data_IF_356098751676
#
_entry.id   IF_356098751676
#
_cell.length_a   1.000
_cell.length_b   1.000
_cell.length_c   1.000
_cell.angle_alpha   90.00
_cell.angle_beta   90.00
_cell.angle_gamma   90.00
#
_symmetry.space_group_name_H-M   'P 1'
#
loop_
_entity.id
_entity.type
_entity.pdbx_description
1 polymer ?
#
# COMPACT_ATOMS: atom_id res chain seq x y z
N UNK A 1 -34.10 2.27 -16.95
CA UNK A 1 -35.26 1.93 -16.80
C UNK A 1 -36.26 3.48 -16.67
N UNK A 2 -37.65 3.86 -16.83
CA UNK A 2 -38.09 4.71 -16.32
C UNK A 2 -39.07 4.22 -15.48
N UNK A 3 -38.30 4.95 -13.81
CA UNK A 3 -39.75 4.24 -12.94
C UNK A 3 -41.21 4.78 -12.89
N UNK A 4 -42.16 3.78 -13.17
CA UNK A 4 -43.35 4.22 -13.01
C UNK A 4 -43.52 4.61 -11.34
N UNK A 5 -43.88 5.94 -11.72
CA UNK A 5 -44.97 6.10 -10.21
C UNK A 5 -45.81 5.36 -9.50
N UNK A 6 -45.84 5.39 -8.39
CA UNK A 6 -47.01 4.52 -7.37
C UNK A 6 -48.39 4.98 -7.65
N UNK A 7 -49.06 4.06 -7.65
CA UNK A 7 -50.49 4.47 -7.86
C UNK A 7 -50.94 5.49 -6.50
N UNK A 8 -51.41 6.57 -6.55
CA UNK A 8 -51.88 7.74 -6.12
C UNK A 8 -52.29 6.89 -4.92
N UNK A 9 -52.96 6.12 -4.28
CA UNK A 9 -53.14 5.54 -2.95
C UNK A 9 -51.96 5.31 -2.10
N UNK A 10 -50.77 4.42 -2.94
CA UNK A 10 -49.70 4.03 -2.31
C UNK A 10 -48.66 5.27 -2.19
N UNK A 11 -48.72 6.45 -3.29
CA UNK A 11 -48.24 7.63 -2.54
C UNK A 11 -48.64 8.21 -1.29
N UNK A 12 -50.09 7.94 -1.02
CA UNK A 12 -50.29 8.99 0.41
C UNK A 12 -49.86 7.52 1.30
N UNK A 13 -50.37 6.43 1.15
CA UNK A 13 -49.63 5.66 2.16
C UNK A 13 -48.16 5.51 2.82
N UNK A 14 -47.36 5.94 1.26
CA UNK A 14 -45.75 5.94 1.63
C UNK A 14 -45.48 7.34 2.31
N UNK A 15 -46.03 8.03 2.46
CA UNK A 15 -46.48 9.33 3.40
C UNK A 15 -46.72 9.32 4.47
N UNK A 16 -47.88 8.77 4.77
CA UNK A 16 -48.33 8.60 6.18
C UNK A 16 -47.45 7.53 6.86
N UNK A 17 -46.84 6.85 6.23
CA UNK A 17 -45.72 5.57 7.18
C UNK A 17 -44.32 6.46 7.17
N UNK A 18 -44.16 7.32 5.73
CA UNK A 18 -42.53 7.93 6.13
C UNK A 18 -43.05 9.15 7.61
N UNK A 19 -44.49 9.37 7.39
CA UNK A 19 -44.70 10.71 8.58
C UNK A 19 -44.65 9.91 10.36
N UNK A 20 -45.06 8.62 10.38
CA UNK A 20 -44.79 7.75 11.40
C UNK A 20 -42.85 7.25 11.46
N UNK A 21 -42.77 7.08 10.90
CA UNK A 21 -40.95 6.80 10.45
C UNK A 21 -40.39 7.95 10.72
N UNK A 22 -40.74 8.74 10.61
CA UNK A 22 -39.65 10.37 11.35
C UNK A 22 -39.78 10.59 12.86
N UNK A 23 -40.77 10.03 13.69
CA UNK A 23 -40.95 9.77 15.04
C UNK A 23 -41.22 8.57 15.62
N UNK A 24 -40.00 8.07 15.45
CA UNK A 24 -40.10 5.69 15.87
C UNK A 24 -40.11 6.57 17.27
N UNK A 25 -40.79 5.65 17.91
CA UNK A 25 -40.92 5.42 19.74
C UNK A 25 -39.29 4.93 20.19
N UNK A 26 -39.44 5.51 21.94
CA UNK A 26 -37.88 5.12 22.02
C UNK A 26 -37.39 3.09 22.18
N UNK A 27 -38.49 2.68 22.38
CA UNK A 27 -38.07 1.23 22.18
C UNK A 27 -36.96 0.79 20.91
N UNK A 28 -37.79 1.47 19.80
CA UNK A 28 -37.17 1.33 18.50
C UNK A 28 -35.87 1.59 18.35
N UNK A 29 -36.07 2.92 18.65
CA UNK A 29 -34.20 3.77 18.72
C UNK A 29 -33.46 2.99 19.26
N UNK A 30 -33.84 2.56 20.42
CA UNK A 30 -32.89 1.77 21.54
C UNK A 30 -32.33 0.79 20.46
N UNK A 31 -33.28 -0.49 20.21
CA UNK A 31 -33.18 -1.35 18.98
C UNK A 31 -32.33 -1.62 17.91
N UNK A 32 -32.35 -0.48 16.89
CA UNK A 32 -31.36 0.37 15.99
C UNK A 32 -30.32 0.77 16.41
N UNK A 33 -30.22 1.37 17.36
CA UNK A 33 -28.32 1.78 18.29
C UNK A 33 -27.89 0.78 18.54
N UNK A 34 -28.89 -0.21 19.27
CA UNK A 34 -27.93 -1.64 19.91
C UNK A 34 -27.61 -2.33 18.81
N UNK A 35 -28.73 -2.68 17.86
CA UNK A 35 -28.11 -3.46 16.72
C UNK A 35 -26.88 -3.03 15.78
N UNK A 36 -26.83 -1.73 15.59
CA UNK A 36 -25.63 -0.87 14.58
C UNK A 36 -24.58 -0.94 15.47
N UNK A 37 -24.21 -0.79 16.87
CA UNK A 37 -23.27 -1.16 17.25
C UNK A 37 -22.46 -2.44 17.80
N UNK A 38 -23.67 -3.30 18.09
CA UNK A 38 -23.40 -4.69 18.31
C UNK A 38 -22.91 -5.36 16.84
N UNK A 39 -23.00 -4.64 16.10
CA UNK A 39 -22.23 -5.34 14.46
C UNK A 39 -21.30 -5.54 14.47
N UNK A 40 -20.53 -5.12 15.50
CA UNK A 40 -19.02 -5.29 15.32
C UNK A 40 -18.02 -4.61 16.79
N UNK A 41 -17.69 -5.52 17.55
CA UNK A 41 -17.05 -5.38 18.70
C UNK A 41 -15.51 -4.05 18.58
N UNK A 42 -15.06 -3.53 17.79
CA UNK A 42 -14.44 -2.35 17.92
C UNK A 42 -14.84 -1.55 17.63
N UNK A 43 -16.56 -1.25 17.42
CA UNK A 43 -17.52 -0.29 17.43
C UNK A 43 -18.07 -0.03 19.38
N UNK A 44 -18.28 -1.47 19.26
CA UNK A 44 -19.20 -1.31 21.06
C UNK A 44 -18.01 -1.38 21.77
N UNK A 45 -16.53 -1.30 21.70
CA UNK A 45 -16.04 -0.98 23.11
C UNK A 45 -15.34 0.64 22.43
N UNK A 46 -15.88 1.15 21.59
CA UNK A 46 -15.25 2.65 21.68
C UNK A 46 -16.69 3.15 21.91
N UNK A 47 -16.59 3.80 22.89
CA UNK A 47 -18.03 4.46 23.29
C UNK A 47 -18.59 6.00 22.32
N UNK A 48 -16.70 6.33 22.02
CA UNK A 48 -17.12 7.76 20.96
C UNK A 48 -17.55 7.21 20.00
N UNK A 49 -16.75 5.80 18.93
CA UNK A 49 -16.95 5.82 17.62
C UNK A 49 -19.02 5.44 17.73
N UNK A 50 -19.20 4.17 18.42
CA UNK A 50 -20.79 4.09 18.74
C UNK A 50 -21.53 5.24 19.07
N UNK A 51 -20.97 6.30 19.58
CA UNK A 51 -22.08 7.46 19.80
C UNK A 51 -22.44 8.44 17.90
N UNK A 52 -21.14 8.29 17.12
CA UNK A 52 -20.79 8.49 16.01
C UNK A 52 -21.76 7.74 15.16
N UNK A 53 -22.06 6.37 14.96
CA UNK A 53 -22.79 5.12 14.58
C UNK A 53 -23.63 5.58 14.33
N UNK A 54 -24.34 5.84 15.47
CA UNK A 54 -25.99 6.12 16.19
C UNK A 54 -25.96 7.56 15.82
N UNK A 55 -25.84 8.33 15.42
CA UNK A 55 -25.98 9.59 15.08
C UNK A 55 -26.00 9.51 13.57
N UNK A 56 -25.61 8.60 12.73
CA UNK A 56 -25.10 8.54 10.92
C UNK A 56 -26.56 7.93 10.86
N UNK A 57 -26.81 6.66 11.45
CA UNK A 57 -27.78 5.67 11.14
C UNK A 57 -29.62 6.75 11.64
N UNK A 58 -29.70 7.00 12.35
CA UNK A 58 -30.58 8.12 12.67
C UNK A 58 -30.87 9.23 11.79
N UNK A 59 -29.61 10.19 11.06
CA UNK A 59 -29.76 11.11 9.91
C UNK A 59 -30.44 10.19 8.72
N UNK A 60 -29.70 9.11 8.21
CA UNK A 60 -30.67 8.25 7.27
C UNK A 60 -31.89 8.03 7.00
N UNK A 61 -32.28 7.47 8.87
CA UNK A 61 -33.71 6.91 8.68
C UNK A 61 -34.17 8.23 8.29
N UNK A 62 -33.98 9.83 8.86
CA UNK A 62 -34.83 10.78 9.14
C UNK A 62 -34.45 11.20 7.40
N UNK A 63 -33.58 11.29 6.80
CA UNK A 63 -33.19 11.56 5.36
C UNK A 63 -33.93 10.99 4.44
N UNK A 64 -34.45 9.50 4.56
CA UNK A 64 -35.18 8.54 3.57
C UNK A 64 -36.64 9.36 3.97
N UNK A 65 -37.09 9.30 4.78
CA UNK A 65 -38.60 9.95 5.41
C UNK A 65 -38.61 10.59 5.29
N UNK A 66 -38.07 11.94 5.24
CA UNK A 66 -38.33 12.90 4.98
C UNK A 66 -38.46 13.42 3.05
N UNK A 67 -37.72 12.47 2.53
CA UNK A 67 -37.50 12.62 1.03
C UNK A 67 -39.04 12.05 0.47
N UNK A 68 -39.34 10.94 1.02
CA UNK A 68 -40.63 10.34 1.03
C UNK A 68 -41.80 11.53 1.41
N UNK A 69 -41.94 11.76 2.03
CA UNK A 69 -42.81 13.29 3.03
C UNK A 69 -43.25 14.20 1.75
N UNK A 70 -41.84 14.49 0.72
CA UNK A 70 -42.28 15.23 0.18
C UNK A 70 -42.72 14.90 -1.31
N UNK A 71 -41.76 13.81 -1.79
CA UNK A 71 -42.44 12.86 -3.25
C UNK A 71 -42.19 11.66 -2.78
N UNK A 72 -43.83 11.59 -2.46
CA UNK A 72 -43.97 9.57 -2.42
C UNK A 72 -43.28 8.60 -3.16
N UNK A 73 -42.25 7.75 -3.27
CA UNK A 73 -41.74 6.58 -3.96
C UNK A 73 -40.74 7.28 -5.23
N UNK A 74 -40.74 8.22 -4.97
CA UNK A 74 -39.36 9.05 -6.00
C UNK A 74 -38.21 7.79 -5.82
N UNK A 75 -37.14 8.41 -6.68
CA UNK A 75 -35.95 8.36 -6.25
C UNK A 75 -35.35 9.27 -4.91
N UNK A 76 -34.95 8.61 -4.02
CA UNK A 76 -34.29 9.14 -2.71
C UNK A 76 -32.91 9.23 -3.22
N UNK A 77 -32.63 10.60 -3.10
CA UNK A 77 -31.22 11.12 -3.59
C UNK A 77 -30.01 10.51 -2.03
N UNK A 78 -28.62 10.37 -2.41
CA UNK A 78 -27.83 9.67 -1.28
C UNK A 78 -27.58 10.80 -0.16
N UNK A 79 -27.67 10.19 0.99
CA UNK A 79 -27.34 10.72 2.19
C UNK A 79 -25.76 11.78 2.62
N UNK A 80 -25.71 12.52 2.00
CA UNK A 80 -24.38 12.94 1.84
C UNK A 80 -23.93 14.21 2.92
N UNK A 81 -24.61 13.89 3.74
CA UNK A 81 -24.72 15.01 5.19
C UNK A 81 -23.82 14.79 6.05
N UNK A 82 -23.15 16.10 7.41
CA UNK A 82 -22.38 15.66 8.50
C UNK A 82 -22.23 14.54 8.79
N UNK A 83 -23.37 14.38 9.41
CA UNK A 83 -23.10 13.02 10.24
C UNK A 83 -22.72 11.10 9.51
N UNK A 84 -23.29 10.96 8.23
CA UNK A 84 -22.90 9.77 7.81
C UNK A 84 -21.30 10.28 7.31
N UNK A 85 -20.69 11.39 6.58
CA UNK A 85 -19.84 11.56 6.17
C UNK A 85 -18.89 11.51 7.68
N UNK A 86 -19.13 12.21 8.77
CA UNK A 86 -18.45 12.06 9.24
C UNK A 86 -17.85 10.92 10.01
N UNK A 87 -18.92 9.81 9.86
CA UNK A 87 -19.16 8.15 10.33
C UNK A 87 -17.88 7.87 9.19
N UNK A 88 -17.85 8.25 8.30
CA UNK A 88 -17.11 6.92 7.43
C UNK A 88 -15.67 8.14 7.69
N UNK A 89 -15.28 9.26 7.78
CA UNK A 89 -14.05 9.73 7.91
C UNK A 89 -13.34 8.87 8.90
N UNK A 90 -14.26 8.48 10.93
CA UNK A 90 -13.80 8.61 12.03
C UNK A 90 -13.53 6.52 12.00
N UNK A 91 -14.28 6.12 10.87
CA UNK A 91 -13.47 4.55 10.44
C UNK A 91 -12.76 4.74 9.78
N UNK A 92 -12.17 5.42 8.80
CA UNK A 92 -10.94 5.37 7.91
C UNK A 92 -9.66 5.51 8.75
N UNK A 93 -9.84 6.53 9.52
CA UNK A 93 -9.19 7.14 10.46
C UNK A 93 -8.63 6.15 11.83
N UNK A 94 -9.66 4.96 11.63
CA UNK A 94 -9.16 3.96 12.30
C UNK A 94 -8.74 2.56 12.06
N UNK A 95 -9.02 2.60 10.77
CA UNK A 95 -8.78 1.34 9.94
C UNK A 95 -9.56 0.05 9.83
N UNK A 96 -10.77 0.67 9.69
CA UNK A 96 -11.82 0.34 10.18
C UNK A 96 -12.92 0.48 8.54
N UNK A 97 -12.56 0.76 7.53
CA UNK A 97 -12.72 1.12 6.40
C UNK A 97 -14.09 -0.24 5.85
N UNK A 98 -13.33 -1.18 5.67
CA UNK A 98 -14.31 -2.82 5.38
C UNK A 98 -15.58 -1.97 6.50
N UNK A 99 -15.79 -1.89 7.67
CA UNK A 99 -16.81 -1.96 8.43
C UNK A 99 -18.19 -1.32 8.31
N UNK A 100 -17.68 -0.56 7.39
CA UNK A 100 -18.99 0.58 6.98
C UNK A 100 -20.05 -0.22 6.74
N UNK A 101 -20.07 -1.45 5.50
CA UNK A 101 -20.80 -2.05 4.88
C UNK A 101 -21.58 -3.05 6.18
N UNK A 102 -20.98 -3.11 6.70
CA UNK A 102 -21.54 -4.32 7.79
C UNK A 102 -22.75 -3.17 8.71
N UNK A 103 -22.49 -1.48 9.21
CA UNK A 103 -23.11 -0.85 10.04
C UNK A 103 -24.32 -0.50 9.61
N UNK A 104 -24.26 -0.13 7.67
CA UNK A 104 -25.28 -0.40 7.36
C UNK A 104 -26.41 -1.07 6.70
N UNK A 105 -25.91 -2.32 6.96
CA UNK A 105 -26.73 -3.25 6.58
C UNK A 105 -27.41 -4.35 7.83
N UNK A 106 -26.75 -3.88 8.65
CA UNK A 106 -27.53 -3.87 10.42
C UNK A 106 -28.59 -2.79 10.56
N UNK A 107 -28.59 -1.23 10.03
CA UNK A 107 -29.25 -0.30 10.36
C UNK A 107 -30.53 -0.78 9.57
N UNK A 108 -30.06 -1.21 8.30
CA UNK A 108 -31.03 -1.35 6.82
C UNK A 108 -32.01 -2.70 7.66
N UNK A 109 -31.63 -3.56 7.90
CA UNK A 109 -32.33 -4.69 8.34
C UNK A 109 -33.33 -4.47 9.61
N UNK A 110 -32.86 -3.55 10.34
CA UNK A 110 -33.81 -2.84 11.97
C UNK A 110 -34.79 -1.89 11.16
N UNK A 111 -34.15 -1.33 9.97
CA UNK A 111 -35.31 -0.15 9.89
C UNK A 111 -36.35 -0.95 9.25
N UNK A 112 -35.67 -1.74 7.61
CA UNK A 112 -37.02 -2.58 7.20
C UNK A 112 -38.22 -3.59 7.95
N UNK A 113 -37.65 -3.93 8.87
CA UNK A 113 -38.68 -4.46 9.84
C UNK A 113 -39.52 -3.18 10.62
N UNK A 114 -38.98 -2.46 11.32
CA UNK A 114 -39.94 -1.18 11.42
C UNK A 114 -40.91 -0.77 9.87
N UNK A 115 -40.75 -0.72 9.00
CA UNK A 115 -41.64 -0.21 8.02
C UNK A 115 -42.27 -1.28 7.62
N UNK A 116 -41.85 -2.70 7.68
CA UNK A 116 -42.98 -3.66 7.49
C UNK A 116 -44.22 -3.41 8.71
N UNK A 117 -43.82 -3.49 9.44
CA UNK A 117 -44.91 -3.35 10.76
C UNK A 117 -45.81 -1.67 10.29
N UNK A 118 -45.37 -0.55 10.33
CA UNK A 118 -45.41 0.17 9.70
C UNK A 118 -46.96 0.44 8.23
N UNK A 119 -46.69 -0.58 7.62
CA UNK A 119 -47.30 -0.44 5.97
C UNK A 119 -48.52 -1.63 6.74
N UNK A 120 -48.58 -2.67 7.20
CA UNK A 120 -49.33 -3.85 7.60
C UNK A 120 -50.31 -3.04 8.87
N UNK A 121 -49.83 -1.69 9.78
CA UNK A 121 -50.84 -1.06 10.50
C UNK A 121 -52.01 0.08 9.37
N UNK A 122 -51.21 0.16 8.29
CA UNK A 122 -51.60 1.57 7.39
C UNK A 122 -52.89 1.11 6.32
N UNK A 123 -52.50 -0.42 6.06
CA UNK A 123 -53.39 -1.14 5.00
C UNK A 123 -53.93 -2.58 4.91
N UNK A 124 -55.20 -2.95 4.91
CA UNK A 124 -55.26 -4.40 4.74
C UNK A 124 -55.94 -4.90 3.56
N UNK A 125 -55.47 -4.19 2.23
CA UNK A 125 -55.69 -4.43 1.04
C UNK A 125 -54.23 -5.23 0.59
N UNK A 126 -54.68 -6.52 0.15
CA UNK A 126 -53.30 -6.53 -0.23
C UNK A 126 -52.82 -6.46 -1.58
N UNK A 127 -53.43 -5.38 -2.40
CA UNK A 127 -52.73 -5.19 -3.46
C UNK A 127 -52.12 -3.40 -3.10
N UNK A 128 -52.34 -3.27 -2.39
CA UNK A 128 -51.89 -1.93 -1.69
C UNK A 128 -50.79 -2.05 -1.49
N UNK A 129 -50.69 -3.28 -0.02
CA UNK A 129 -49.62 -3.12 0.83
C UNK A 129 -48.50 -4.26 -0.15
N UNK A 130 -48.41 -5.05 -1.47
CA UNK A 130 -47.79 -5.25 -1.77
C UNK A 130 -47.02 -3.85 -2.52
N UNK A 131 -48.25 -3.79 -3.40
CA UNK A 131 -47.24 -2.15 -4.32
C UNK A 131 -46.49 -1.44 -3.41
N UNK A 132 -46.85 -1.30 -2.09
CA UNK A 132 -46.29 -0.37 -0.59
C UNK A 132 -44.76 -0.92 -0.21
N UNK A 133 -45.04 -1.86 -0.02
CA UNK A 133 -43.60 -2.77 0.09
C UNK A 133 -42.79 -3.03 -1.17
N UNK A 134 -43.03 -2.82 -2.09
CA UNK A 134 -42.53 -3.61 -3.44
C UNK A 134 -41.46 -2.56 -3.84
N UNK A 135 -42.35 -1.20 -3.70
CA UNK A 135 -41.69 0.34 -3.83
C UNK A 135 -41.15 0.81 -2.67
N UNK A 136 -41.07 0.38 -1.66
CA UNK A 136 -40.68 0.66 -0.69
C UNK A 136 -38.77 -0.14 -0.26
N UNK A 137 -39.02 -1.15 -0.39
CA UNK A 137 -37.80 -2.20 -0.66
C UNK A 137 -36.99 -1.86 -2.02
N UNK A 138 -37.47 -1.61 -3.08
CA UNK A 138 -36.34 -0.71 -3.89
C UNK A 138 -35.64 0.34 -3.43
N UNK A 139 -36.90 1.20 -2.86
CA UNK A 139 -36.27 2.75 -2.50
C UNK A 139 -35.06 2.94 -1.35
N UNK A 140 -35.72 1.86 -0.40
CA UNK A 140 -34.15 1.79 0.32
C UNK A 140 -33.14 0.97 -0.03
N UNK A 141 -33.30 0.03 -0.48
CA UNK A 141 -31.83 -0.61 -1.29
C UNK A 141 -31.18 0.29 -2.33
N UNK A 142 -31.93 0.86 -3.16
CA UNK A 142 -31.25 1.73 -3.63
C UNK A 142 -30.74 3.30 -3.52
N UNK A 143 -31.16 3.90 -2.03
CA UNK A 143 -30.54 4.57 -1.34
C UNK A 143 -29.80 4.21 -0.55
N UNK A 144 -29.70 2.98 0.31
CA UNK A 144 -28.34 2.69 0.66
C UNK A 144 -27.19 2.50 0.19
N UNK A 145 -27.28 2.10 -1.10
CA UNK A 145 -26.05 1.54 -2.44
C UNK A 145 -25.70 3.08 -2.65
N UNK A 146 -27.08 3.87 -3.00
CA UNK A 146 -26.19 5.47 -4.00
C UNK A 146 -25.62 6.30 -2.14
N UNK A 147 -26.18 5.52 -1.24
CA UNK A 147 -25.31 6.45 0.10
C UNK A 147 -23.88 5.93 0.11
N UNK A 148 -23.85 4.87 0.25
CA UNK A 148 -22.81 4.31 0.47
C UNK A 148 -21.74 4.41 -1.31
N UNK A 149 -22.20 4.13 -2.11
CA UNK A 149 -21.59 5.00 -3.20
C UNK A 149 -20.95 6.19 -3.58
N UNK A 150 -21.60 7.37 -2.93
CA UNK A 150 -21.36 8.65 -2.72
C UNK A 150 -20.54 8.84 -1.59
N UNK A 151 -20.62 8.21 -0.53
CA UNK A 151 -19.29 8.71 0.86
C UNK A 151 -17.91 8.06 0.19
N UNK A 152 -18.03 6.53 -0.68
CA UNK A 152 -16.84 6.17 -1.46
C UNK A 152 -16.29 7.08 -2.23
N UNK A 153 -17.06 7.80 -2.89
CA UNK A 153 -16.87 8.95 -4.10
C UNK A 153 -16.34 9.96 -3.41
N UNK A 154 -17.10 10.66 -2.60
CA UNK A 154 -16.65 12.12 -1.71
C UNK A 154 -15.08 11.70 -0.53
N UNK A 155 -15.24 10.18 -0.42
CA UNK A 155 -14.05 10.10 1.02
C UNK A 155 -12.76 10.02 -0.02
N UNK A 156 -12.56 9.52 -1.33
CA UNK A 156 -11.81 9.30 -2.51
C UNK A 156 -11.77 10.98 -2.88
N UNK A 157 -12.63 11.77 -2.79
CA UNK A 157 -12.50 13.40 -3.56
C UNK A 157 -11.89 14.12 -2.39
N UNK A 158 -11.99 13.53 -0.96
CA UNK A 158 -11.53 14.00 -0.01
C UNK A 158 -10.14 13.69 0.27
N UNK A 159 -9.89 12.63 -0.36
CA UNK A 159 -8.30 11.70 -0.44
C UNK A 159 -7.67 12.31 -1.66
N UNK A 160 -8.34 12.60 -2.77
CA UNK A 160 -7.76 13.55 -3.62
C UNK A 160 -7.65 14.56 -3.82
N UNK A 161 -8.57 15.59 -3.17
CA UNK A 161 -8.39 17.10 -2.91
C UNK A 161 -7.61 17.23 -1.53
N UNK A 162 -7.06 16.10 -0.39
CA UNK A 162 -5.96 16.62 -0.07
C UNK A 162 -4.80 16.11 -0.78
N UNK A 163 -5.26 15.69 -1.84
CA UNK A 163 -3.72 15.42 -2.70
C UNK A 163 -3.35 16.14 -3.83
N UNK A 164 -4.37 17.44 -4.12
CA UNK A 164 -4.95 17.68 -4.98
C UNK A 164 -3.78 19.48 -5.33
N UNK A 165 -3.17 19.56 -6.17
CA UNK A 165 -2.32 20.31 -6.68
C UNK A 165 -1.30 20.07 -7.79
N UNK A 166 -0.14 19.77 -7.12
CA UNK A 166 1.34 19.10 -7.94
C UNK A 166 1.34 17.87 -7.71
N UNK A 167 0.46 16.94 -6.85
CA UNK A 167 1.34 15.44 -7.20
C UNK A 167 0.51 14.58 -7.66
N UNK A 168 -0.89 14.46 -8.20
CA UNK A 168 -1.70 14.06 -9.56
C UNK A 168 -0.87 14.40 -10.71
N UNK A 169 -0.91 16.01 -10.82
CA UNK A 169 -0.26 16.40 -12.11
C UNK A 169 1.10 15.38 -12.50
N UNK A 170 2.05 15.81 -11.41
CA UNK A 170 3.39 14.97 -11.36
C UNK A 170 3.23 13.47 -11.46
N UNK A 171 2.36 12.79 -11.10
CA UNK A 171 2.12 11.45 -11.19
C UNK A 171 1.37 10.95 -12.58
N UNK A 172 0.59 11.74 -13.50
CA UNK A 172 0.38 11.98 -14.93
C UNK A 172 1.49 12.15 -15.54
N UNK A 173 2.30 13.27 -15.72
CA UNK A 173 3.98 13.17 -16.53
C UNK A 173 4.57 12.25 -16.15
N UNK A 174 4.53 11.88 -15.10
CA UNK A 174 5.88 10.76 -14.79
C UNK A 174 5.19 9.32 -15.60
N UNK A 175 4.09 8.88 -15.40
CA UNK A 175 3.35 8.02 -15.83
C UNK A 175 3.78 7.83 -17.62
N UNK A 176 3.41 9.08 -18.16
CA UNK A 176 3.91 9.43 -19.85
C UNK A 176 5.14 9.31 -19.91
N UNK A 177 5.82 9.82 -19.27
CA UNK A 177 7.57 9.88 -19.32
C UNK A 177 7.94 8.50 -19.22
N UNK A 178 7.18 7.48 -17.75
CA UNK A 178 7.76 6.02 -17.60
C UNK A 178 7.18 5.19 -19.13
N UNK A 179 6.31 5.49 -19.51
CA UNK A 179 5.32 5.10 -20.94
C UNK A 179 6.05 5.10 -22.07
N UNK A 180 7.02 5.84 -22.26
CA UNK A 180 7.43 7.13 -23.33
C UNK A 180 6.54 7.82 -24.58
N UNK A 181 5.54 7.95 -23.71
CA UNK A 181 4.43 8.43 -24.31
C UNK A 181 5.11 9.84 -25.03
N UNK A 182 4.60 10.39 -26.21
CA UNK A 182 5.03 11.82 -26.72
C UNK A 182 4.61 12.84 -25.72
N UNK A 183 5.23 12.89 -24.92
CA UNK A 183 5.16 14.46 -23.94
C UNK A 183 6.80 15.39 -24.77
N UNK A 184 6.61 16.65 -24.78
CA UNK A 184 7.64 17.30 -25.03
C UNK A 184 8.69 17.61 -23.50
N UNK A 185 9.90 17.75 -23.70
CA UNK A 185 10.61 17.71 -22.37
C UNK A 185 10.57 18.76 -21.45
N UNK A 186 10.57 20.10 -21.78
CA UNK A 186 10.11 21.32 -21.78
C UNK A 186 8.89 21.53 -20.81
N UNK A 187 7.66 21.03 -21.96
CA UNK A 187 6.66 20.36 -21.00
C UNK A 187 6.51 19.83 -19.86
N UNK A 188 7.27 18.59 -19.91
CA UNK A 188 7.41 17.82 -18.48
C UNK A 188 8.00 18.14 -17.42
N UNK A 189 9.42 18.81 -17.90
CA UNK A 189 10.08 19.92 -16.86
C UNK A 189 9.73 20.90 -15.75
N UNK A 190 8.30 21.92 -16.83
CA UNK A 190 7.86 22.94 -16.36
C UNK A 190 6.55 22.34 -15.52
N UNK A 191 6.19 21.23 -15.70
CA UNK A 191 4.99 20.71 -14.88
C UNK A 191 5.20 19.42 -13.01
N UNK A 192 6.71 18.98 -13.91
CA UNK A 192 7.70 18.72 -12.32
C UNK A 192 8.33 19.46 -12.13
N UNK A 193 8.50 20.66 -12.04
CA UNK A 193 9.69 21.47 -11.45
C UNK A 193 10.99 21.04 -11.45
N UNK A 194 11.30 19.71 -12.19
CA UNK A 194 12.42 18.93 -12.14
C UNK A 194 13.14 18.67 -13.53
N UNK A 195 14.58 18.77 -13.49
CA UNK A 195 15.31 19.02 -14.95
C UNK A 195 15.60 17.34 -15.43
N UNK A 196 15.07 16.97 -16.60
CA UNK A 196 15.11 16.15 -17.06
C UNK A 196 16.64 15.52 -18.03
N UNK A 197 17.53 16.71 -18.20
CA UNK A 197 18.23 16.72 -18.65
C UNK A 197 19.79 16.15 -18.25
N UNK A 198 19.65 15.70 -16.72
CA UNK A 198 20.13 15.67 -16.15
C UNK A 198 20.95 14.16 -15.90
N UNK A 199 21.75 13.81 -14.73
CA UNK A 199 21.83 12.52 -14.15
C UNK A 199 20.71 12.22 -13.14
N UNK A 200 20.22 11.38 -13.59
CA UNK A 200 18.51 10.88 -12.48
C UNK A 200 19.35 9.37 -11.59
N UNK A 201 18.67 9.20 -10.20
CA UNK A 201 18.84 8.25 -9.38
C UNK A 201 17.25 7.86 -8.94
N UNK A 202 16.54 7.53 -9.58
CA UNK A 202 15.57 6.66 -8.88
C UNK A 202 15.61 5.86 -7.76
N UNK A 203 14.18 5.98 -6.99
CA UNK A 203 14.42 5.31 -5.48
C UNK A 203 13.02 4.88 -5.65
N UNK A 204 12.09 4.04 -4.79
CA UNK A 204 10.67 3.66 -4.53
C UNK A 204 10.92 3.12 -3.33
N UNK A 205 9.96 4.30 -2.28
CA UNK A 205 9.84 3.99 -0.98
C UNK A 205 8.37 3.22 -0.92
N UNK A 206 8.54 2.16 -0.09
CA UNK A 206 6.82 1.34 0.41
C UNK A 206 6.97 1.13 1.75
N UNK A 207 6.10 0.62 2.21
CA UNK A 207 5.87 -0.07 3.49
C UNK A 207 5.24 -1.25 3.18
N UNK A 208 5.22 -2.23 3.95
CA UNK A 208 4.64 -3.69 3.96
C UNK A 208 3.04 -3.17 4.91
N UNK A 209 3.25 -2.32 5.71
CA UNK A 209 2.03 -2.20 6.61
C UNK A 209 0.90 -1.64 5.90
N UNK A 210 -0.45 -1.89 5.90
CA UNK A 210 -1.40 -1.13 5.08
C UNK A 210 -2.02 0.13 6.30
N UNK A 211 -1.64 0.14 6.92
CA UNK A 211 -2.21 0.56 8.52
C UNK A 211 -0.73 1.98 8.45
N UNK A 212 0.11 1.66 8.50
CA UNK A 212 1.22 2.30 8.35
C UNK A 212 1.11 4.39 8.50
N UNK A 213 1.30 4.96 9.43
CA UNK A 213 2.10 6.14 9.23
C UNK A 213 1.94 6.42 7.88
N UNK A 214 1.13 7.63 6.71
CA UNK A 214 1.64 7.88 5.68
C UNK A 214 3.22 8.82 5.65
N UNK A 215 2.92 9.58 6.82
CA UNK A 215 4.03 10.71 6.92
C UNK A 215 5.33 9.58 7.11
N UNK A 216 5.58 8.37 7.54
CA UNK A 216 6.53 7.96 7.44
C UNK A 216 7.46 7.38 6.22
N UNK A 217 6.67 7.42 5.35
CA UNK A 217 7.14 6.89 3.68
C UNK A 217 7.74 8.60 3.12
N UNK A 218 7.19 9.84 3.67
CA UNK A 218 7.89 11.27 3.09
C UNK A 218 8.81 11.37 4.10
N UNK A 219 8.77 10.99 5.46
CA UNK A 219 10.09 11.31 5.55
C UNK A 219 10.96 10.56 5.48
N UNK A 220 10.79 9.43 4.96
CA UNK A 220 12.02 8.32 4.59
C UNK A 220 11.98 8.64 3.33
N UNK A 221 11.29 9.22 2.38
CA UNK A 221 11.88 9.98 0.85
C UNK A 221 12.64 11.16 1.35
N UNK A 222 12.65 11.78 2.27
CA UNK A 222 13.27 13.03 2.56
C UNK A 222 14.74 12.84 3.06
N UNK A 223 14.46 12.12 3.93
CA UNK A 223 15.60 11.22 4.68
C UNK A 223 16.54 10.57 3.66
N UNK A 224 16.07 9.91 2.37
CA UNK A 224 16.79 9.03 1.71
C UNK A 224 17.45 10.38 0.63
N UNK A 225 17.15 11.90 0.61
CA UNK A 225 17.45 12.54 -0.55
C UNK A 225 18.70 13.49 0.38
N UNK A 226 18.34 13.41 1.83
CA UNK A 226 19.47 14.33 2.73
C UNK A 226 20.37 13.53 2.67
N UNK A 227 20.35 12.39 2.48
CA UNK A 227 21.68 11.03 2.69
C UNK A 227 22.32 11.30 1.43
N UNK A 228 21.87 12.26 0.55
CA UNK A 228 22.85 11.82 -0.90
C UNK A 228 23.23 13.23 -1.05
N UNK A 229 22.76 14.73 -0.61
CA UNK A 229 23.23 15.93 -0.42
C UNK A 229 22.14 16.79 -0.93
N UNK A 230 22.38 17.83 -1.36
CA UNK A 230 21.47 19.24 -1.72
C UNK A 230 21.19 18.61 -3.19
N UNK A 231 20.92 17.90 -3.67
CA UNK A 231 20.39 17.10 -4.96
C UNK A 231 19.06 18.05 -5.48
N UNK A 232 18.49 18.68 -6.69
CA UNK A 232 17.09 18.24 -6.58
C UNK A 232 16.44 16.85 -6.71
N UNK A 233 15.48 17.31 -6.00
CA UNK A 233 14.52 16.46 -6.05
C UNK A 233 13.04 15.91 -6.66
N UNK A 234 12.75 15.24 -6.96
CA UNK A 234 11.28 15.44 -7.00
C UNK A 234 10.58 13.76 -6.56
N UNK A 235 9.74 14.02 -5.76
CA UNK A 235 8.56 13.48 -5.27
C UNK A 235 7.58 13.00 -5.83
N UNK A 236 6.89 11.69 -6.04
CA UNK A 236 5.41 11.46 -6.62
C UNK A 236 5.03 10.71 -5.77
N UNK A 237 3.58 10.78 -5.28
CA UNK A 237 2.64 9.91 -4.71
C UNK A 237 2.24 8.82 -5.54
N UNK A 238 2.61 7.81 -5.71
CA UNK A 238 2.11 6.34 -6.54
C UNK A 238 0.89 5.90 -6.10
N UNK A 239 0.73 5.55 -4.49
CA UNK A 239 0.08 5.25 -3.95
C UNK A 239 -0.10 6.06 -2.43
N UNK A 240 -0.95 5.15 -1.42
CA UNK A 240 -1.17 5.69 -0.36
C UNK A 240 0.31 5.02 0.40
N UNK A 241 0.47 3.82 0.57
CA UNK A 241 1.52 3.08 0.17
C UNK A 241 2.81 3.37 -0.19
N UNK A 242 3.28 3.92 -1.12
CA UNK A 242 4.56 4.41 -2.17
C UNK A 242 4.47 5.23 -2.66
N UNK A 243 5.97 5.71 -2.60
CA UNK A 243 6.48 7.03 -2.53
C UNK A 243 7.05 6.99 -4.00
N UNK A 244 7.49 7.48 -4.83
CA UNK A 244 8.83 7.50 -6.28
C UNK A 244 9.79 8.68 -5.87
N UNK A 245 10.64 8.48 -6.16
CA UNK A 245 11.68 9.76 -5.65
C UNK A 245 13.15 9.65 -6.88
N UNK A 246 12.90 10.84 -7.25
CA UNK A 246 14.14 11.41 -8.61
C UNK A 246 15.01 11.83 -7.50
N UNK A 247 16.46 11.84 -7.58
CA UNK A 247 17.56 12.35 -7.36
C UNK A 247 18.30 13.14 -8.66
N UNK A 248 18.38 14.20 -8.88
CA UNK A 248 19.33 14.93 -10.18
C UNK A 248 20.99 15.01 -9.68
N UNK A 249 21.54 14.40 -10.13
CA UNK A 249 22.87 14.63 -10.34
C UNK A 249 23.44 14.05 -8.92
N UNK A 250 22.79 13.43 -8.31
CA UNK A 250 23.10 12.28 -7.33
C UNK A 250 24.69 11.44 -7.06
N UNK A 251 25.66 11.96 -6.33
CA UNK A 251 26.83 11.89 -6.43
C UNK A 251 27.16 11.23 -5.58
N UNK A 252 27.73 9.82 -5.10
CA UNK A 252 28.26 8.73 -4.19
C UNK A 252 27.11 8.38 -3.07
N UNK A 253 26.27 7.64 -4.23
CA UNK A 253 25.09 7.13 -3.01
C UNK A 253 26.28 5.98 -2.24
N UNK A 254 25.94 5.96 -0.85
CA UNK A 254 26.54 5.30 -0.06
C UNK A 254 25.16 4.34 0.73
N UNK A 255 25.45 2.72 0.18
CA UNK A 255 24.12 2.25 1.13
C UNK A 255 24.17 2.36 2.52
N UNK A 256 25.10 2.48 3.66
CA UNK A 256 25.43 2.31 4.90
C UNK A 256 24.76 3.85 5.46
N UNK A 257 24.82 4.89 4.46
CA UNK A 257 24.16 6.06 4.57
C UNK A 257 23.01 6.54 4.41
N UNK A 258 22.38 5.60 3.53
CA UNK A 258 21.05 5.37 3.48
C UNK A 258 19.98 4.67 4.55
N UNK A 259 20.78 3.34 5.21
CA UNK A 259 20.02 2.46 6.12
C UNK A 259 20.21 3.56 7.04
N UNK A 260 21.96 4.12 7.74
CA UNK A 260 21.54 5.16 9.12
C UNK A 260 20.53 6.16 8.64
N UNK A 261 20.26 7.12 7.44
CA UNK A 261 18.79 7.78 7.30
C UNK A 261 17.36 7.48 7.47
N UNK A 262 17.05 5.79 7.17
CA UNK A 262 16.02 5.14 7.83
C UNK A 262 16.13 4.78 8.99
N UNK A 263 16.51 4.71 9.65
CA UNK A 263 16.31 4.56 11.27
C UNK A 263 15.67 5.27 11.74
N UNK A 264 15.22 5.93 11.65
CA UNK A 264 13.78 6.67 12.61
C UNK A 264 12.38 6.40 11.75
N UNK A 265 12.72 6.10 10.47
CA UNK A 265 11.19 5.63 9.81
C UNK A 265 11.06 3.88 9.75
N UNK A 266 10.13 3.62 10.87
CA UNK A 266 9.86 2.44 11.08
C UNK A 266 9.20 1.53 9.95
N UNK A 267 9.59 0.49 9.64
CA UNK A 267 8.08 -0.05 8.32
C UNK A 267 8.59 0.05 6.96
N UNK A 268 9.43 1.65 7.02
CA UNK A 268 9.69 1.89 5.67
C UNK A 268 10.81 1.27 4.99
N UNK A 269 10.66 1.20 3.66
CA UNK A 269 12.02 0.24 2.89
C UNK A 269 11.81 0.89 1.41
N UNK A 270 13.01 0.82 0.99
CA UNK A 270 13.75 1.66 -0.01
C UNK A 270 14.72 0.90 -0.92
N UNK A 271 14.20 1.18 -2.91
CA UNK A 271 14.88 0.17 -3.58
C UNK A 271 15.10 1.19 -4.74
N UNK A 272 16.69 1.14 -4.69
CA UNK A 272 17.44 2.15 -5.52
C UNK A 272 17.79 1.81 -7.02
N UNK A 273 17.75 2.93 -8.08
CA UNK A 273 17.90 2.06 -9.35
C UNK A 273 19.35 2.71 -9.91
N UNK A 274 20.27 2.22 -10.61
CA UNK A 274 21.12 2.83 -11.14
C UNK A 274 21.38 4.29 -11.48
N UNK A 275 22.25 5.27 -11.51
CA UNK A 275 22.47 6.59 -12.12
C UNK A 275 22.38 6.35 -13.58
N UNK A 276 21.73 7.26 -14.10
CA UNK A 276 21.82 7.38 -15.64
C UNK A 276 20.96 8.55 -16.27
N UNK A 277 21.60 8.93 -17.24
CA UNK A 277 21.61 10.43 -17.48
C UNK A 277 20.44 10.80 -19.00
N UNK A 278 19.55 12.08 -18.56
CA UNK A 278 18.51 12.23 -19.43
C UNK A 278 17.25 11.52 -19.45
N UNK A 279 16.14 11.74 -20.18
CA UNK A 279 14.92 11.43 -19.92
C UNK A 279 15.32 9.23 -20.45
N UNK A 280 15.72 9.40 -20.72
CA UNK A 280 15.99 7.84 -21.02
C UNK A 280 16.74 7.06 -19.45
N UNK A 281 17.57 8.09 -19.09
CA UNK A 281 17.61 7.70 -17.38
C UNK A 281 17.23 8.25 -16.40
N UNK A 282 15.80 8.83 -16.71
CA UNK A 282 14.99 9.22 -15.43
C UNK A 282 13.98 7.61 -14.96
N UNK A 283 13.82 7.19 -16.89
CA UNK A 283 13.05 6.19 -16.65
C UNK A 283 13.84 5.02 -16.51
N UNK A 284 14.90 4.50 -17.10
CA UNK A 284 15.74 3.54 -17.06
C UNK A 284 16.02 3.39 -15.10
N UNK A 285 16.24 4.27 -14.22
CA UNK A 285 16.79 3.98 -12.72
C UNK A 285 15.25 3.89 -12.76
N UNK A 286 14.08 4.32 -12.49
CA UNK A 286 13.16 3.91 -12.11
C UNK A 286 12.75 2.59 -12.18
N UNK A 287 12.86 2.02 -13.68
CA UNK A 287 12.41 0.58 -14.00
C UNK A 287 13.34 -0.38 -13.32
N UNK A 288 14.51 0.06 -12.66
CA UNK A 288 15.58 -0.56 -12.35
C UNK A 288 15.15 -0.52 -10.78
N UNK A 289 14.71 0.22 -10.14
CA UNK A 289 14.22 0.50 -8.72
C UNK A 289 13.04 0.00 -8.97
N UNK A 290 11.89 -0.49 -9.22
CA UNK A 290 10.97 -1.45 -9.44
C UNK A 290 11.17 -2.50 -9.38
N UNK A 291 12.42 -3.44 -10.15
CA UNK A 291 12.68 -4.44 -10.45
C UNK A 291 13.50 -4.58 -8.98
N UNK A 292 14.04 -3.89 -8.28
CA UNK A 292 14.62 -4.38 -6.76
C UNK A 292 13.75 -4.32 -6.30
N UNK A 293 12.48 -3.42 -5.81
CA UNK A 293 11.54 -3.43 -5.20
C UNK A 293 10.61 -4.99 -5.46
N UNK A 294 10.63 -5.25 -6.51
CA UNK A 294 9.67 -6.76 -6.56
C UNK A 294 10.98 -7.87 -5.79
N UNK A 295 12.04 -8.04 -6.40
CA UNK A 295 12.72 -8.79 -5.96
C UNK A 295 12.85 -8.77 -4.54
N UNK A 296 12.50 -8.13 -3.50
CA UNK A 296 12.48 -7.98 -2.09
C UNK A 296 11.32 -8.38 -1.92
N UNK A 297 10.37 -7.86 -2.05
CA UNK A 297 9.52 -8.58 -2.10
C UNK A 297 8.90 -10.35 -2.27
N UNK A 298 9.19 -10.42 -3.70
CA UNK A 298 8.95 -11.95 -4.11
C UNK A 298 10.18 -12.51 -2.83
N UNK A 299 11.20 -12.15 -2.75
CA UNK A 299 11.93 -13.13 -1.72
C UNK A 299 11.56 -12.54 -0.25
N UNK A 300 10.69 -12.17 0.32
CA UNK A 300 10.46 -12.01 1.58
C UNK A 300 11.05 -11.32 2.05
N UNK A 301 12.30 -10.49 1.64
CA UNK A 301 13.71 -10.22 2.09
C UNK A 301 13.55 -8.96 3.56
N UNK A 302 14.21 -9.41 4.78
CA UNK A 302 14.39 -8.49 5.52
C UNK A 302 15.00 -7.40 5.29
N UNK A 303 15.63 -6.65 4.46
CA UNK A 303 16.16 -6.17 4.20
C UNK A 303 15.49 -4.51 3.40
N UNK A 304 15.81 -3.33 4.68
CA UNK A 304 14.99 -2.27 4.36
C UNK A 304 15.63 -1.39 3.02
N UNK A 305 16.75 -1.68 2.71
CA UNK A 305 17.34 -1.00 1.51
C UNK A 305 18.15 -1.73 0.21
N UNK A 306 17.88 -1.57 -1.08
CA UNK A 306 18.19 -2.36 -2.08
C UNK A 306 18.86 -1.52 -2.83
N UNK A 307 19.62 -1.76 -3.47
CA UNK A 307 20.35 -0.96 -4.76
C UNK A 307 20.08 -1.72 -5.41
N UNK A 308 19.54 -1.73 -7.23
CA UNK A 308 19.56 -2.27 -8.19
C UNK A 308 21.13 -3.03 -8.80
N UNK A 309 22.08 -2.40 -8.50
CA UNK A 309 23.49 -2.86 -8.45
C UNK A 309 23.61 -4.24 -7.97
N UNK A 310 23.10 -4.40 -6.56
CA UNK A 310 23.52 -5.63 -6.04
C UNK A 310 22.22 -6.49 -5.58
N UNK A 311 21.02 -6.62 -6.45
CA UNK A 311 20.07 -7.51 -6.58
C UNK A 311 19.92 -7.52 -7.95
N UNK A 312 20.43 -7.08 -9.36
CA UNK A 312 20.28 -7.43 -10.31
C UNK A 312 20.44 -8.97 -10.94
N UNK A 313 21.59 -9.48 -10.22
CA UNK A 313 21.93 -10.44 -10.65
C UNK A 313 21.13 -11.37 -9.77
N UNK A 314 20.88 -11.16 -8.51
CA UNK A 314 19.82 -12.35 -7.48
C UNK A 314 17.74 -11.97 -8.64
N UNK A 315 17.84 -10.93 -8.84
CA UNK A 315 16.63 -10.58 -9.83
C UNK A 315 16.23 -11.34 -10.92
N UNK A 316 17.42 -11.50 -11.83
CA UNK A 316 17.27 -12.73 -12.95
C UNK A 316 17.58 -13.87 -12.49
N UNK A 317 18.60 -14.89 -11.60
CA UNK A 317 18.55 -16.03 -11.12
C UNK A 317 16.88 -16.17 -10.56
N UNK A 318 16.15 -15.58 -9.71
CA UNK A 318 15.04 -15.28 -8.94
C UNK A 318 13.91 -15.16 -9.62
N UNK A 319 13.67 -15.08 -11.19
CA UNK A 319 12.81 -14.68 -12.04
C UNK A 319 12.01 -16.46 -11.98
N UNK A 320 12.40 -17.64 -11.79
CA UNK A 320 11.71 -18.77 -11.40
C UNK A 320 11.80 -19.16 -10.06
N UNK A 321 11.12 -19.00 -9.17
CA UNK A 321 11.25 -19.79 -7.54
C UNK A 321 11.76 -20.95 -7.71
N UNK A 322 11.05 -21.76 -7.94
CA UNK A 322 11.63 -23.39 -8.50
C UNK A 322 12.92 -23.88 -8.78
N UNK A 323 13.52 -22.89 -10.62
CA UNK A 323 14.50 -23.39 -10.50
C UNK A 323 15.47 -22.51 -9.68
N UNK A 324 15.56 -21.18 -9.10
CA UNK A 324 16.42 -20.70 -8.28
C UNK A 324 16.38 -21.73 -6.99
N UNK A 325 15.78 -21.87 -6.58
CA UNK A 325 15.79 -23.54 -5.23
C UNK A 325 16.45 -24.05 -5.56
N UNK A 326 16.43 -24.92 -6.75
CA UNK A 326 17.09 -26.12 -7.29
C UNK A 326 18.64 -26.07 -7.43
N UNK A 327 18.94 -24.42 -7.99
CA UNK A 327 20.25 -23.86 -8.13
C UNK A 327 20.85 -23.97 -7.09
N UNK A 328 20.47 -23.41 -6.02
CA UNK A 328 21.02 -23.14 -4.76
C UNK A 328 21.37 -24.58 -3.91
N UNK A 329 20.42 -25.10 -3.51
CA UNK A 329 20.67 -26.19 -2.62
C UNK A 329 21.31 -27.09 -3.60
N UNK A 330 21.00 -27.43 -4.72
CA UNK A 330 22.28 -27.99 -5.46
C UNK A 330 23.82 -27.77 -5.66
N UNK A 331 23.99 -26.29 -5.72
CA UNK A 331 25.30 -25.42 -5.71
C UNK A 331 25.79 -25.57 -4.34
N UNK A 332 24.92 -25.24 -3.26
CA UNK A 332 25.18 -24.63 -2.25
C UNK A 332 25.71 -26.09 -0.93
N UNK A 333 24.94 -27.41 -1.19
CA UNK A 333 24.22 -28.40 -0.46
C UNK A 333 24.43 -27.99 1.06
N UNK A 334 25.55 -28.58 1.97
CA UNK A 334 25.11 -28.45 3.42
C UNK A 334 25.62 -27.14 3.50
N UNK A 335 26.49 -26.08 2.62
CA UNK A 335 26.58 -24.94 2.97
C UNK A 335 25.73 -24.25 3.20
N UNK A 336 24.47 -23.96 2.60
CA UNK A 336 22.73 -23.64 2.54
C UNK A 336 22.49 -23.00 3.92
N UNK A 337 22.87 -24.46 4.36
CA UNK A 337 22.49 -24.69 5.96
C UNK A 337 23.51 -23.63 7.33
N UNK A 338 24.28 -24.10 6.47
CA UNK A 338 25.80 -23.34 7.42
C UNK A 338 25.86 -21.87 7.90
N UNK A 339 26.11 -21.40 9.18
CA UNK A 339 26.45 -20.11 9.58
C UNK A 339 26.97 -19.21 8.67
N UNK A 340 25.98 -18.31 9.31
CA UNK A 340 26.21 -17.25 8.56
C UNK A 340 27.64 -16.53 8.33
N UNK A 341 28.89 -16.89 8.94
CA UNK A 341 29.88 -16.19 8.83
C UNK A 341 30.97 -17.49 8.24
N UNK A 342 29.94 -18.19 7.79
CA UNK A 342 30.91 -18.91 6.97
C UNK A 342 30.78 -18.94 5.54
N UNK A 343 29.45 -18.61 5.06
CA UNK A 343 28.69 -17.84 4.39
C UNK A 343 29.08 -16.41 3.73
N UNK A 344 29.52 -15.84 4.54
CA UNK A 344 29.84 -14.47 4.19
C UNK A 344 31.41 -14.72 4.27
N UNK A 345 32.10 -15.64 5.18
CA UNK A 345 33.65 -15.57 4.67
C UNK A 345 34.08 -16.19 3.36
N UNK A 346 33.00 -17.14 3.03
CA UNK A 346 33.54 -17.76 1.67
C UNK A 346 33.04 -16.74 0.34
N UNK A 347 31.70 -16.38 0.71
CA UNK A 347 31.49 -14.77 -0.40
C UNK A 347 32.43 -13.65 -0.45
N UNK A 348 32.81 -13.26 1.10
CA UNK A 348 33.91 -12.24 0.60
C UNK A 348 35.66 -12.78 -0.13
N UNK A 349 36.03 -14.40 -0.04
CA UNK A 349 36.59 -14.47 -0.39
C UNK A 349 36.66 -15.26 -1.95
N UNK A 350 35.12 -15.05 -2.59
CA UNK A 350 35.68 -15.23 -3.76
C UNK A 350 35.41 -13.76 -4.27
N UNK A 351 34.92 -12.72 -3.29
CA UNK A 351 34.72 -11.21 -4.52
C UNK A 351 35.83 -10.62 -4.48
N UNK A 352 36.80 -11.38 -3.39
CA UNK A 352 38.38 -10.59 -3.02
C UNK A 352 39.57 -11.18 -4.20
N UNK A 353 38.82 -12.00 -5.12
CA UNK A 353 39.57 -12.41 -6.16
C UNK A 353 40.03 -14.27 -5.56
N UNK A 354 39.57 -14.63 -4.72
CA UNK A 354 40.17 -15.65 -3.99
C UNK A 354 41.25 -15.20 -3.34
N UNK A 355 41.63 -13.53 -2.72
CA UNK A 355 42.85 -13.52 -1.91
C UNK A 355 42.55 -13.43 -0.70
N UNK A 356 43.40 -14.41 0.29
CA UNK A 356 43.37 -14.99 1.56
C UNK A 356 43.35 -13.37 1.91
N UNK A 357 44.10 -13.19 2.19
CA UNK A 357 45.12 -11.61 2.63
C UNK A 357 44.28 -10.04 2.57
N UNK A 358 43.24 -10.29 1.12
CA UNK A 358 42.53 -8.99 1.24
C UNK A 358 41.31 -9.37 1.48
N UNK A 359 40.34 -10.41 1.78
CA UNK A 359 39.60 -10.76 2.36
C UNK A 359 39.65 -10.96 3.98
N UNK A 360 40.72 -11.28 4.54
CA UNK A 360 41.34 -11.46 6.03
C UNK A 360 41.16 -10.48 6.33
N UNK A 361 41.75 -8.79 5.64
CA UNK A 361 42.07 -7.32 6.13
C UNK A 361 40.20 -7.07 5.84
N UNK A 362 39.65 -7.04 5.20
CA UNK A 362 37.82 -6.83 4.70
C UNK A 362 36.93 -7.30 5.70
N UNK A 363 36.95 -8.35 6.37
CA UNK A 363 36.87 -8.78 7.47
C UNK A 363 37.41 -8.60 9.20
N UNK A 364 38.13 -7.75 9.08
CA UNK A 364 38.86 -7.74 10.20
C UNK A 364 39.30 -8.97 10.91
N UNK A 365 39.66 -9.48 10.08
CA UNK A 365 39.84 -11.18 11.35
C UNK A 365 41.40 -11.99 10.48
N UNK A 366 41.75 -12.79 11.10
CA UNK A 366 43.60 -13.00 11.17
C UNK A 366 43.25 -14.47 9.85
N UNK A 367 43.98 -13.74 9.09
CA UNK A 367 44.56 -15.03 7.79
C UNK A 367 44.23 -16.31 8.20
N UNK A 368 44.67 -16.83 9.02
CA UNK A 368 44.64 -18.68 9.66
C UNK A 368 43.39 -18.94 9.93
N UNK A 369 42.66 -18.27 10.58
CA UNK A 369 41.38 -17.83 11.04
C UNK A 369 40.26 -18.01 9.67
N UNK A 370 40.50 -17.27 9.37
CA UNK A 370 40.24 -17.07 7.36
C UNK A 370 39.91 -18.23 6.91
N UNK A 371 41.29 -18.90 6.33
CA UNK A 371 41.82 -19.90 6.18
C UNK A 371 41.32 -21.32 6.80
N UNK A 372 41.41 -21.83 7.97
CA UNK A 372 40.31 -22.68 8.35
C UNK A 372 38.74 -22.63 8.56
N UNK A 373 38.07 -21.24 8.16
CA UNK A 373 36.72 -20.91 7.69
C UNK A 373 36.66 -21.65 6.34
N UNK A 374 37.36 -21.12 5.25
CA UNK A 374 37.22 -21.27 3.82
C UNK A 374 37.30 -22.56 3.98
N UNK A 375 38.43 -23.37 4.45
CA UNK A 375 38.37 -24.47 4.46
C UNK A 375 37.25 -25.52 5.01
N UNK A 376 36.66 -25.02 6.09
CA UNK A 376 35.40 -25.38 6.53
C UNK A 376 33.96 -25.51 5.42
N UNK A 377 33.89 -24.51 4.70
CA UNK A 377 33.00 -24.48 4.10
C UNK A 377 33.26 -24.59 2.63
N UNK A 378 34.31 -24.74 2.31
CA UNK A 378 34.34 -25.88 1.17
C UNK A 378 34.10 -27.34 1.39
N UNK A 379 34.61 -27.98 2.36
CA UNK A 379 34.07 -29.23 2.98
C UNK A 379 32.39 -29.45 2.91
N UNK A 380 31.61 -28.51 3.09
CA UNK A 380 30.36 -28.42 2.87
C UNK A 380 29.78 -28.30 1.20
N UNK A 381 30.78 -28.01 0.69
CA UNK A 381 29.98 -27.65 -0.84
C UNK A 381 30.27 -29.21 -1.64
N UNK A 382 29.32 -29.26 -2.51
CA UNK A 382 28.94 -30.83 -3.12
C UNK A 382 30.26 -30.76 -4.38
N UNK A 383 30.34 -29.68 -4.88
CA UNK A 383 31.65 -29.93 -5.72
C UNK A 383 33.02 -28.74 -5.44
N UNK A 384 33.72 -29.07 -5.40
CA UNK A 384 35.37 -28.20 -5.28
C UNK A 384 35.15 -26.67 -6.00
N UNK A 385 35.77 -26.23 -4.91
CA UNK A 385 35.19 -24.09 -5.24
C UNK A 385 36.07 -23.82 -6.37
N UNK A 386 37.19 -24.33 -6.81
CA UNK A 386 38.16 -24.44 -7.84
C UNK A 386 37.20 -24.53 -9.14
N UNK A 387 36.46 -24.90 -9.15
CA UNK A 387 35.56 -25.15 -10.73
C UNK A 387 34.25 -24.57 -10.43
N UNK A 388 33.85 -24.50 -9.35
CA UNK A 388 32.47 -23.92 -9.44
C UNK A 388 32.14 -22.37 -8.45
N UNK A 389 33.20 -21.30 -8.29
CA UNK A 389 33.75 -20.21 -7.86
C UNK A 389 32.32 -19.27 -8.24
N UNK A 390 32.27 -19.18 -9.64
CA UNK A 390 31.19 -18.29 -9.78
C UNK A 390 29.60 -18.97 -9.61
N UNK A 391 29.30 -19.90 -9.73
CA UNK A 391 28.08 -20.08 -9.23
C UNK A 391 27.85 -20.49 -7.87
N UNK A 392 28.87 -21.12 -6.62
CA UNK A 392 28.84 -20.60 -5.74
C UNK A 392 28.57 -19.07 -5.08
N UNK A 393 29.40 -18.13 -6.06
CA UNK A 393 28.91 -16.38 -5.71
C UNK A 393 27.87 -16.65 -5.88
N UNK A 394 26.88 -16.62 -7.07
CA UNK A 394 25.80 -16.87 -7.25
C UNK A 394 24.72 -16.95 -6.41
N UNK A 395 25.00 -18.51 -5.79
CA UNK A 395 24.04 -18.89 -5.01
C UNK A 395 23.84 -18.41 -3.70
N UNK A 396 25.34 -18.09 -3.18
CA UNK A 396 25.23 -17.10 -1.60
C UNK A 396 24.91 -15.74 -1.23
N UNK A 397 25.10 -15.00 -2.99
CA UNK A 397 24.17 -13.94 -3.01
C UNK A 397 22.79 -13.82 -2.97
N UNK A 398 22.31 -15.04 -3.90
CA UNK A 398 20.81 -15.54 -3.94
C UNK A 398 20.25 -15.84 -2.42
N UNK A 399 21.13 -16.51 -1.73
CA UNK A 399 20.54 -16.58 -0.50
C UNK A 399 20.43 -15.72 0.93
N UNK A 400 21.77 -14.84 0.41
CA UNK A 400 21.58 -14.06 1.11
C UNK A 400 20.18 -12.69 1.34
N UNK A 401 19.64 -12.52 -0.13
CA UNK A 401 18.43 -11.77 -0.10
C UNK A 401 17.05 -12.31 0.24
N UNK A 402 17.04 -13.72 0.66
CA UNK A 402 15.96 -14.39 1.13
C UNK A 402 15.20 -14.07 2.54
N UNK A 403 14.21 -14.27 2.82
CA UNK A 403 14.29 -13.93 4.51
C UNK A 403 14.34 -14.84 5.44
N UNK A 404 15.37 -16.02 5.15
CA UNK A 404 15.52 -16.75 6.33
C UNK A 404 16.59 -15.51 7.27
N UNK A 405 15.88 -15.91 8.34
CA UNK A 405 17.26 -15.26 10.04
C UNK A 405 18.26 -15.29 9.59
N UNK A 406 18.29 -14.03 8.97
CA UNK A 406 20.60 -14.02 9.24
C UNK A 406 20.30 -12.23 9.65
N UNK A 407 20.71 -12.54 11.17
CA UNK A 407 21.35 -10.87 11.48
C UNK A 407 22.52 -10.23 10.75
N UNK A 408 21.76 -8.77 10.84
CA UNK A 408 22.55 -7.61 10.13
C UNK A 408 24.12 -8.22 9.87
N UNK A 409 24.35 -8.23 8.31
CA UNK A 409 25.12 -8.58 7.60
C UNK A 409 25.61 -7.02 7.14
N UNK A 410 27.31 -6.76 7.63
CA UNK A 410 27.88 -5.27 7.04
C UNK A 410 27.81 -5.29 5.43
N UNK A 411 27.54 -4.47 4.58
CA UNK A 411 27.36 -4.44 3.27
C UNK A 411 28.65 -4.21 3.04
N UNK A 412 29.27 -4.83 1.66
CA UNK A 412 30.80 -4.50 1.14
C UNK A 412 30.92 -3.32 1.03
N UNK A 413 31.79 -2.69 1.38
CA UNK A 413 32.22 -1.46 0.76
C UNK A 413 33.56 -1.65 -0.55
N UNK A 414 32.68 -0.99 -1.90
CA UNK A 414 33.42 -0.86 -2.82
C UNK A 414 34.48 0.04 -2.61
N UNK A 415 35.48 -0.21 -3.91
CA UNK A 415 36.32 0.34 -4.29
C UNK A 415 36.64 1.48 -4.84
N UNK A 416 37.61 2.21 -4.01
CA UNK A 416 37.69 3.82 -4.77
C UNK A 416 39.29 3.35 -5.48
N UNK A 417 39.01 3.29 -6.88
CA UNK A 417 40.12 3.18 -7.83
C UNK A 417 39.64 4.60 -8.39
N UNK A 418 40.92 5.06 -7.37
CA UNK A 418 41.57 6.31 -7.33
C UNK A 418 43.28 6.12 -8.31
N UNK A 419 43.18 5.63 -9.45
CA UNK A 419 44.37 6.29 -10.10
C UNK A 419 45.24 7.19 -9.83
N UNK A 420 46.49 7.59 -9.61
CA UNK A 420 46.91 8.96 -9.57
C UNK A 420 47.49 9.00 -10.68
N UNK A 421 47.24 9.84 -11.75
CA UNK A 421 48.37 10.47 -12.20
C UNK A 421 49.20 10.81 -12.01
#
# INVERSE_FOLDING_TARGET
MVRQRPSPRVRELIREGARIALNPGPEWIAELDRATVAANPAIADDPVLSKVVQKANRANLVHWAAANMRDPGAAVPPNLGTEPLRMARDLVRRGLDTLAHDVYRAGEYIAWRLWLHIAFDLTADPAELRELLDVSARSVNDFIEATLAGIAAQIQLEHHELNRGSHAERLEVVGLLLEGAPISRERAEARLGYPLNRAHTAAIVWSDEIDGDHGDLDRAADAFSHAVGYAQQLTVVASAATRWVWLADAAGLDIAAVERALDNTAGARIAIGTTATGTGGFRRSHLEALTAQRTLIRLQSGQRVAFFSDVQMVALVTQNPQTANEFISSTLGDLESASPELQTTLLTFINEQCNASRAAKRLYTHRNTLLRRIESAQRLLPRPLGRTSVEVAVALEALRWRGTNIGNLPAPARHDDGVPA
#
